data_IF_901789240069
#
_entry.id   IF_901789240069
#
_cell.length_a   1.000
_cell.length_b   1.000
_cell.length_c   1.000
_cell.angle_alpha   90.00
_cell.angle_beta   90.00
_cell.angle_gamma   90.00
#
_symmetry.space_group_name_H-M   'P 1'
#
loop_
_entity.id
_entity.type
_entity.pdbx_description
1 polymer ?
#
# COMPACT_ATOMS: atom_id res chain seq x y z
N UNK A 1 -17.76 1.50 24.65
CA UNK A 1 -16.78 1.88 23.27
C UNK A 1 -16.36 2.84 23.64
N UNK A 2 -14.80 3.18 24.06
CA UNK A 2 -14.36 4.80 24.67
C UNK A 2 -13.85 4.77 22.49
N UNK A 3 -13.84 5.96 22.07
CA UNK A 3 -13.36 6.37 20.85
C UNK A 3 -12.16 7.02 21.46
N UNK A 4 -11.41 6.65 21.02
CA UNK A 4 -9.90 6.52 21.44
C UNK A 4 -9.33 7.43 19.87
N UNK A 5 -9.24 8.68 20.60
CA UNK A 5 -8.56 10.62 19.73
C UNK A 5 -7.45 10.07 19.73
N UNK A 6 -6.98 9.51 17.97
CA UNK A 6 -5.96 9.56 17.86
C UNK A 6 -5.40 10.75 17.11
N UNK A 7 -4.14 11.77 18.11
CA UNK A 7 -4.10 13.06 17.15
C UNK A 7 -2.62 12.95 15.93
N UNK A 8 -3.49 12.80 15.43
CA UNK A 8 -2.61 12.70 13.52
C UNK A 8 -2.19 14.05 13.44
N UNK A 9 -1.10 14.29 12.36
CA UNK A 9 -0.18 15.46 12.28
C UNK A 9 -1.15 15.52 10.54
N UNK A 10 -1.33 14.45 9.96
CA UNK A 10 -2.42 14.35 9.09
C UNK A 10 -3.85 14.07 8.82
N UNK A 11 -4.51 15.39 8.30
CA UNK A 11 -5.66 15.22 8.44
C UNK A 11 -6.12 14.14 7.47
N UNK A 12 -7.38 14.30 7.04
CA UNK A 12 -8.08 12.73 7.12
C UNK A 12 -8.06 12.34 5.19
N UNK A 13 -8.27 14.07 4.76
CA UNK A 13 -8.11 14.29 3.25
C UNK A 13 -6.48 13.72 2.50
N UNK A 14 -5.29 14.38 3.43
CA UNK A 14 -4.02 13.99 3.29
C UNK A 14 -3.88 12.34 3.37
N UNK A 15 -4.55 11.98 4.39
CA UNK A 15 -4.01 10.70 4.57
C UNK A 15 -5.01 9.79 3.92
N UNK A 16 -6.09 10.06 3.05
CA UNK A 16 -6.81 9.68 1.84
C UNK A 16 -5.84 9.62 0.34
N UNK A 17 -5.35 10.78 0.06
CA UNK A 17 -4.47 11.13 -0.73
C UNK A 17 -3.30 10.22 -0.79
N UNK A 18 -2.30 10.12 0.30
CA UNK A 18 -1.30 9.25 0.31
C UNK A 18 -1.82 7.57 0.17
N UNK A 19 -2.84 7.33 0.74
CA UNK A 19 -3.44 5.85 0.35
C UNK A 19 -3.81 5.79 -0.98
N UNK A 20 -4.20 6.55 -1.68
CA UNK A 20 -4.16 6.73 -3.28
C UNK A 20 -3.14 6.67 -4.14
N UNK A 21 -2.28 7.06 -3.33
CA UNK A 21 -1.27 7.44 -4.46
C UNK A 21 0.02 6.34 -4.04
N UNK A 22 -0.35 6.01 -2.98
CA UNK A 22 0.57 4.47 -2.82
C UNK A 22 -0.17 3.11 -4.00
N UNK A 23 -1.18 3.05 -3.91
CA UNK A 23 -2.41 2.44 -4.43
C UNK A 23 -2.03 2.45 -6.27
N UNK A 24 -2.35 3.71 -6.55
CA UNK A 24 -1.35 3.81 -8.03
C UNK A 24 0.12 3.15 -7.80
N UNK A 25 1.19 3.48 -7.09
CA UNK A 25 2.16 2.94 -7.44
C UNK A 25 2.30 1.70 -7.72
N UNK A 26 1.72 1.02 -6.71
CA UNK A 26 1.15 -0.85 -6.41
C UNK A 26 0.85 -1.11 -7.87
N UNK A 27 -0.33 -0.33 -8.49
CA UNK A 27 -0.71 -0.93 -9.69
C UNK A 27 -0.17 -0.56 -11.36
N UNK A 28 1.05 0.23 -10.90
CA UNK A 28 1.48 0.87 -12.06
C UNK A 28 3.30 0.02 -11.94
N UNK A 29 3.47 -0.22 -10.91
CA UNK A 29 4.80 -1.46 -11.02
C UNK A 29 4.54 -2.56 -11.39
N UNK A 30 5.60 -3.15 -11.85
CA UNK A 30 5.53 -4.64 -12.28
C UNK A 30 5.92 -5.43 -10.54
N UNK A 31 4.96 -6.35 -10.96
CA UNK A 31 4.75 -7.03 -9.91
C UNK A 31 6.15 -8.22 -9.12
N UNK A 32 7.20 -8.30 -9.90
CA UNK A 32 8.14 -8.79 -9.71
C UNK A 32 9.72 -8.57 -9.20
N UNK A 33 9.24 -7.05 -9.21
CA UNK A 33 10.03 -6.13 -8.37
C UNK A 33 9.09 -4.85 -8.18
N UNK A 34 8.42 -4.70 -7.16
CA UNK A 34 7.85 -3.24 -6.80
C UNK A 34 8.97 -2.65 -5.93
N UNK A 35 9.20 -1.38 -6.71
CA UNK A 35 10.33 -0.66 -5.88
C UNK A 35 9.50 -0.09 -4.57
N UNK A 36 10.28 0.33 -3.46
CA UNK A 36 9.83 1.31 -2.58
C UNK A 36 9.26 2.53 -2.88
N UNK A 37 8.20 3.09 -2.05
CA UNK A 37 7.24 4.22 -2.41
C UNK A 37 8.09 5.36 -1.67
N UNK A 38 8.82 5.84 -2.26
CA UNK A 38 9.06 7.19 -1.49
C UNK A 38 9.21 8.10 -1.84
N UNK A 39 8.52 9.02 -1.03
CA UNK A 39 8.03 11.02 -1.77
C UNK A 39 7.51 11.99 -0.60
N UNK A 40 7.86 12.85 -0.83
CA UNK A 40 7.20 14.00 -0.43
C UNK A 40 5.78 14.86 -0.63
N UNK A 41 4.73 14.49 0.23
CA UNK A 41 3.60 14.99 0.02
C UNK A 41 3.35 15.92 1.15
N UNK A 42 3.07 17.32 0.37
CA UNK A 42 3.05 18.64 1.37
C UNK A 42 4.58 18.90 2.13
N UNK A 43 4.12 18.60 3.46
CA UNK A 43 5.38 18.70 4.28
C UNK A 43 5.94 17.47 5.29
N UNK A 44 5.24 16.51 4.70
CA UNK A 44 5.24 15.14 4.91
C UNK A 44 5.98 14.01 4.07
N UNK A 45 7.47 12.95 4.74
CA UNK A 45 7.55 12.46 3.69
C UNK A 45 6.98 11.20 3.98
N UNK A 46 6.57 10.60 2.89
CA UNK A 46 6.18 8.91 2.86
C UNK A 46 7.08 8.00 2.46
N UNK A 47 7.44 7.16 3.57
CA UNK A 47 8.52 5.84 2.98
C UNK A 47 7.67 4.49 3.25
N UNK A 48 7.32 4.01 2.26
CA UNK A 48 6.96 2.47 1.84
C UNK A 48 7.50 1.62 1.74
N UNK A 49 8.40 0.56 2.20
CA UNK A 49 9.03 -0.22 1.99
C UNK A 49 8.32 -1.89 1.62
N UNK A 50 8.31 -2.28 0.69
CA UNK A 50 7.62 -3.52 -0.06
C UNK A 50 8.15 -4.75 0.04
N UNK A 51 7.80 -6.12 0.22
CA UNK A 51 8.61 -6.78 0.02
C UNK A 51 8.02 -8.14 -0.92
N UNK A 52 8.34 -8.61 -2.22
CA UNK A 52 7.47 -9.16 -2.54
C UNK A 52 8.31 -11.07 -2.76
N UNK A 53 7.24 -11.95 -2.10
CA UNK A 53 7.77 -13.09 -1.62
C UNK A 53 6.90 -14.16 -3.14
N UNK A 54 7.66 -14.44 -3.56
CA UNK A 54 6.82 -15.57 -4.77
C UNK A 54 5.62 -14.58 -5.31
N UNK A 55 4.22 -14.90 -5.23
CA UNK A 55 3.36 -14.06 -6.15
C UNK A 55 2.28 -13.50 -4.76
N UNK A 56 3.19 -12.83 -3.66
CA UNK A 56 2.53 -11.86 -2.63
C UNK A 56 3.33 -10.80 -2.74
N UNK A 57 2.38 -9.47 -2.46
CA UNK A 57 3.57 -8.28 -2.20
C UNK A 57 2.94 -7.75 -0.56
N UNK A 58 3.83 -7.83 0.01
CA UNK A 58 3.48 -7.30 1.59
C UNK A 58 4.32 -6.45 1.82
N UNK A 59 3.65 -5.43 3.08
CA UNK A 59 3.83 -4.22 3.54
C UNK A 59 5.14 -4.77 4.82
N UNK A 60 6.25 -4.37 4.56
CA UNK A 60 7.57 -4.39 5.47
C UNK A 60 7.89 -3.34 6.02
N UNK A 61 7.78 -1.93 5.53
CA UNK A 61 7.30 -0.76 6.32
C UNK A 61 6.40 0.10 5.87
N UNK A 62 5.61 1.32 6.79
CA UNK A 62 5.13 2.36 6.18
C UNK A 62 4.96 3.35 7.04
N UNK A 63 6.05 4.53 7.04
CA UNK A 63 6.23 5.92 8.15
C UNK A 63 5.78 7.03 7.14
N UNK A 64 5.45 7.59 8.08
CA UNK A 64 5.67 9.02 7.64
C UNK A 64 6.15 9.76 8.38
N UNK A 65 6.64 10.85 7.74
CA UNK A 65 8.10 11.12 8.42
C UNK A 65 7.44 13.20 8.04
N UNK A 66 8.13 13.91 9.62
CA UNK A 66 7.71 15.57 9.81
C UNK A 66 8.81 15.98 8.74
N UNK A 67 8.84 17.20 8.54
CA UNK A 67 10.18 18.29 7.28
C UNK A 67 11.70 17.66 8.23
N UNK A 68 11.83 17.27 9.36
CA UNK A 68 12.67 17.60 10.62
C UNK A 68 13.30 15.98 10.22
N UNK A 69 12.11 15.21 9.27
CA UNK A 69 12.67 13.79 9.60
C UNK A 69 12.36 12.94 10.73
N UNK A 70 11.76 13.38 12.13
CA UNK A 70 11.33 12.65 12.76
C UNK A 70 9.94 11.78 12.62
N UNK A 71 10.07 10.70 12.47
CA UNK A 71 8.84 9.76 12.56
C UNK A 71 7.40 10.13 13.09
N UNK A 72 5.97 10.25 12.87
CA UNK A 72 4.96 10.26 13.22
C UNK A 72 4.79 9.22 13.33
N UNK A 73 4.42 8.54 14.56
CA UNK A 73 4.39 7.23 14.79
C UNK A 73 2.64 7.13 14.72
N UNK A 74 1.87 8.05 15.16
CA UNK A 74 0.21 8.09 15.11
C UNK A 74 -0.30 8.15 13.58
N UNK A 75 0.29 9.16 12.72
CA UNK A 75 0.37 8.76 11.12
C UNK A 75 0.83 7.52 10.50
N UNK A 76 2.07 7.02 11.18
CA UNK A 76 2.40 5.97 10.09
C UNK A 76 1.83 4.82 10.76
N UNK A 77 1.43 4.06 11.90
CA UNK A 77 0.28 2.98 12.16
C UNK A 77 -1.11 3.87 11.70
N UNK A 78 -1.85 4.68 11.15
CA UNK A 78 -2.49 5.05 10.37
C UNK A 78 -2.89 4.42 8.89
N UNK A 79 -1.53 5.15 8.51
CA UNK A 79 -1.47 4.79 7.12
C UNK A 79 -0.64 3.14 6.83
N UNK A 80 -0.06 2.22 7.85
CA UNK A 80 -0.37 0.98 8.24
C UNK A 80 -1.50 -0.30 8.01
N UNK A 81 -2.09 0.73 8.88
CA UNK A 81 -3.56 0.07 8.98
C UNK A 81 -4.97 0.32 7.69
N UNK A 82 -4.24 1.13 7.54
CA UNK A 82 -5.03 1.82 5.46
C UNK A 82 -4.26 1.28 4.77
N UNK A 83 -3.12 0.33 4.17
CA UNK A 83 -2.16 -0.04 3.19
C UNK A 83 -2.56 -1.52 3.58
N UNK A 84 -2.78 -2.44 4.70
CA UNK A 84 -3.35 -3.62 4.87
C UNK A 84 -3.92 -4.17 4.21
N UNK A 85 -5.21 -3.43 3.76
CA UNK A 85 -6.47 -3.97 3.05
C UNK A 85 -6.01 -3.64 1.85
N UNK A 86 -5.32 -2.49 1.04
CA UNK A 86 -5.10 -2.75 0.00
C UNK A 86 -4.45 -3.95 -0.48
N UNK A 87 -3.65 -4.23 0.16
CA UNK A 87 -2.49 -5.29 -0.39
C UNK A 87 -3.14 -6.31 -0.42
N UNK A 88 -4.29 -6.73 0.43
CA UNK A 88 -4.77 -7.77 0.77
C UNK A 88 -5.91 -7.91 -1.03
N UNK A 89 -6.38 -6.97 -1.05
CA UNK A 89 -7.18 -6.87 -2.94
C UNK A 89 -6.38 -7.26 -3.58
N UNK A 90 -5.14 -6.22 -3.73
CA UNK A 90 -4.04 -6.09 -4.55
C UNK A 90 -3.55 -7.48 -5.14
N UNK A 91 -3.47 -8.39 -3.75
CA UNK A 91 -3.07 -9.87 -4.10
C UNK A 91 -4.09 -11.00 -4.32
N UNK A 92 -5.42 -10.49 -3.89
CA UNK A 92 -6.74 -11.33 -4.38
C UNK A 92 -7.03 -11.06 -5.77
N UNK A 93 -6.81 -10.13 -6.03
CA UNK A 93 -7.30 -9.44 -7.57
C UNK A 93 -6.64 -10.16 -8.97
N UNK A 94 -5.16 -10.23 -8.03
CA UNK A 94 -3.89 -10.63 -8.48
C UNK A 94 -4.05 -12.93 -9.00
N UNK A 95 -4.51 -13.23 -7.71
CA UNK A 95 -4.97 -14.78 -7.67
C UNK A 95 -6.10 -14.98 -8.45
N UNK A 96 -7.08 -14.12 -8.70
CA UNK A 96 -8.44 -14.16 -9.39
C UNK A 96 -8.43 -14.12 -11.37
N UNK A 97 -7.06 -13.12 -11.30
CA UNK A 97 -7.01 -12.84 -12.77
C UNK A 97 -6.03 -13.76 -13.43
N UNK A 98 -4.87 -14.68 -12.57
CA UNK A 98 -4.04 -15.82 -12.99
C UNK A 98 -5.42 -17.15 -13.39
N UNK A 99 -6.44 -17.55 -12.67
CA UNK A 99 -7.29 -18.37 -12.47
C UNK A 99 -8.19 -18.09 -13.38
N UNK A 100 -8.38 -17.17 -13.89
CA UNK A 100 -9.11 -17.24 -15.10
C UNK A 100 -8.26 -16.90 -16.63
N UNK A 101 -7.08 -16.54 -16.76
CA UNK A 101 -6.33 -16.78 -17.28
C UNK A 101 -6.16 -18.21 -17.89
N UNK A 102 -6.10 -18.80 -17.04
CA UNK A 102 -5.77 -20.74 -16.93
C UNK A 102 -6.62 -21.14 -17.51
N UNK A 103 -7.79 -20.79 -16.99
CA UNK A 103 -9.28 -21.55 -17.63
C UNK A 103 -9.43 -20.97 -18.81
N UNK A 104 -9.05 -19.90 -19.74
CA UNK A 104 -9.53 -19.76 -21.13
C UNK A 104 -8.19 -20.36 -22.00
N UNK A 105 -6.91 -20.33 -21.61
CA UNK A 105 -6.15 -21.61 -21.68
C UNK A 105 -6.53 -22.80 -22.50
N UNK A 106 -6.95 -23.22 -20.82
CA UNK A 106 -7.23 -25.05 -20.94
C UNK A 106 -9.06 -25.22 -21.92
N UNK A 107 -9.82 -24.11 -22.52
CA UNK A 107 -11.13 -23.69 -23.04
C UNK A 107 -10.11 -24.12 -24.38
N UNK A 108 -9.33 -23.11 -24.72
CA UNK A 108 -8.97 -23.39 -26.23
C UNK A 108 -7.98 -24.48 -26.52
N UNK A 109 -7.24 -25.25 -25.65
CA UNK A 109 -7.01 -26.96 -25.85
C UNK A 109 -7.99 -27.78 -25.95
N UNK A 110 -9.08 -27.79 -25.85
CA UNK A 110 -10.06 -28.87 -25.97
C UNK A 110 -11.43 -28.54 -27.30
#
# INVERSE_FOLDING_TARGET
MGALKINCYCNEQQMEKIVRLVTRHLNDSDRTDIADFDTLIGDVRICVEFETYMDTVQLKTSEVLDRDWDLLDEDSAVLTSRLRPVLEEYNRNHREAFAQAHHVINDRIF
#
